data_IF_773621349659
#
_entry.id   IF_773621349659
#
_cell.length_a   1.000
_cell.length_b   1.000
_cell.length_c   1.000
_cell.angle_alpha   90.00
_cell.angle_beta   90.00
_cell.angle_gamma   90.00
#
_symmetry.space_group_name_H-M   'P 1'
#
loop_
_entity.id
_entity.type
_entity.pdbx_description
1 polymer ?
#
# COMPACT_ATOMS: atom_id res chain seq x y z
N UNK A 1 -25.77 17.04 -2.97
CA UNK A 1 -26.48 16.05 -2.53
C UNK A 1 -26.22 14.73 -3.00
N UNK A 2 -25.21 14.77 -3.32
CA UNK A 2 -24.85 13.06 -3.86
C UNK A 2 -23.82 12.39 -2.37
N UNK A 3 -23.32 12.87 -1.46
CA UNK A 3 -22.85 12.42 -0.68
C UNK A 3 -24.33 11.90 0.28
N UNK A 4 -24.75 12.24 0.66
CA UNK A 4 -26.13 12.13 1.61
C UNK A 4 -26.47 10.31 1.12
N UNK A 5 -26.71 10.30 0.08
CA UNK A 5 -26.54 8.69 -0.17
C UNK A 5 -25.76 7.89 -0.18
N UNK A 6 -24.88 8.26 -0.09
CA UNK A 6 -23.41 6.95 0.35
C UNK A 6 -23.24 6.60 1.60
N UNK A 7 -23.59 7.48 2.17
CA UNK A 7 -23.07 7.19 3.95
C UNK A 7 -24.67 6.78 4.27
N UNK A 8 -25.66 6.49 3.90
CA UNK A 8 -26.71 5.61 4.16
C UNK A 8 -26.85 5.32 5.74
N UNK A 9 -27.37 6.89 6.06
CA UNK A 9 -27.38 6.84 7.62
C UNK A 9 -29.61 6.16 7.87
N UNK A 10 -29.80 5.51 6.70
CA UNK A 10 -31.40 5.26 6.93
C UNK A 10 -31.04 3.79 6.84
N UNK A 11 -31.78 3.44 7.61
CA UNK A 11 -33.02 2.07 8.09
C UNK A 11 -33.77 1.11 7.05
N UNK A 12 -32.37 0.61 6.38
CA UNK A 12 -33.78 0.09 4.93
C UNK A 12 -34.04 0.56 3.96
N UNK A 13 -33.45 1.00 2.84
CA UNK A 13 -33.50 2.02 1.90
C UNK A 13 -35.07 1.18 0.93
N UNK A 14 -35.62 -0.11 1.14
CA UNK A 14 -36.59 -0.71 -0.18
C UNK A 14 -35.38 -0.84 -1.71
N UNK A 15 -36.18 -1.24 -1.99
CA UNK A 15 -35.46 -1.42 -3.53
C UNK A 15 -35.51 0.46 -4.33
N UNK A 16 -34.38 1.09 -3.66
CA UNK A 16 -34.01 1.80 -4.62
C UNK A 16 -33.61 1.70 -5.95
N UNK A 17 -34.50 2.53 -7.50
CA UNK A 17 -34.08 2.57 -8.20
C UNK A 17 -32.91 3.68 -8.93
N UNK A 18 -31.93 3.21 -9.21
CA UNK A 18 -30.51 3.35 -9.56
C UNK A 18 -30.97 3.75 -11.24
N UNK A 19 -31.31 3.55 -11.50
CA UNK A 19 -31.71 3.35 -13.30
C UNK A 19 -31.63 5.62 -13.88
N UNK A 20 -32.24 6.52 -12.62
CA UNK A 20 -32.03 8.28 -13.31
C UNK A 20 -30.35 8.46 -12.53
N UNK A 21 -29.93 7.75 -12.03
CA UNK A 21 -28.11 7.62 -11.54
C UNK A 21 -27.33 7.10 -12.74
N UNK A 22 -27.54 6.05 -12.74
CA UNK A 22 -27.40 5.28 -13.73
C UNK A 22 -27.39 6.05 -15.66
N UNK A 23 -28.73 6.64 -15.51
CA UNK A 23 -28.80 7.03 -16.90
C UNK A 23 -28.09 8.13 -17.03
N UNK A 24 -28.09 8.74 -16.13
CA UNK A 24 -27.85 10.53 -16.14
C UNK A 24 -26.33 10.32 -15.86
N UNK A 25 -25.23 9.46 -15.36
CA UNK A 25 -23.97 9.51 -15.04
C UNK A 25 -23.13 8.66 -16.81
N UNK A 26 -24.14 7.91 -17.22
CA UNK A 26 -23.75 7.43 -18.57
C UNK A 26 -24.08 8.25 -20.03
N UNK A 27 -24.81 8.98 -19.76
CA UNK A 27 -25.26 10.36 -20.54
C UNK A 27 -24.18 11.63 -20.76
N UNK A 28 -23.41 11.40 -19.43
CA UNK A 28 -22.82 12.60 -19.51
C UNK A 28 -21.13 12.70 -20.26
N UNK A 29 -20.93 13.80 -20.80
CA UNK A 29 -20.15 13.84 -21.22
C UNK A 29 -18.74 13.80 -20.84
N UNK A 30 -18.52 13.77 -19.66
CA UNK A 30 -17.42 13.23 -19.06
C UNK A 30 -17.48 11.97 -18.96
N UNK A 31 -18.53 11.20 -18.57
CA UNK A 31 -18.78 9.70 -18.74
C UNK A 31 -17.97 8.58 -19.70
N UNK A 32 -18.69 9.70 -21.31
CA UNK A 32 -19.00 8.68 -23.07
C UNK A 32 -17.05 9.02 -22.52
N UNK A 33 -16.21 10.10 -22.44
CA UNK A 33 -14.80 10.51 -22.77
C UNK A 33 -13.94 9.75 -21.56
N UNK A 34 -14.58 9.31 -20.78
CA UNK A 34 -14.10 8.43 -19.47
C UNK A 34 -13.25 7.52 -19.95
N UNK A 35 -11.86 8.20 -20.07
CA UNK A 35 -10.63 6.57 -20.02
C UNK A 35 -10.22 6.04 -19.13
N UNK A 36 -10.53 4.97 -18.01
CA UNK A 36 -10.28 4.11 -16.93
C UNK A 36 -8.56 4.27 -16.89
N UNK A 37 -8.09 4.54 -17.80
CA UNK A 37 -6.37 4.51 -17.50
C UNK A 37 -6.00 5.37 -17.89
N UNK A 38 -6.02 6.78 -18.31
CA UNK A 38 -5.92 8.32 -18.29
C UNK A 38 -6.30 8.61 -16.79
N UNK A 39 -8.11 8.37 -16.43
CA UNK A 39 -8.14 9.13 -15.17
C UNK A 39 -7.00 7.81 -14.09
N UNK A 40 -6.69 6.75 -14.29
CA UNK A 40 -5.67 6.33 -13.36
C UNK A 40 -4.65 6.54 -13.07
N UNK A 41 -4.30 7.14 -14.22
CA UNK A 41 -2.46 7.51 -14.55
C UNK A 41 -2.57 9.16 -13.78
N UNK A 42 -4.19 9.83 -13.74
CA UNK A 42 -4.00 11.46 -13.41
C UNK A 42 -3.96 11.55 -12.06
N UNK A 43 -4.68 10.45 -11.90
CA UNK A 43 -5.15 10.34 -10.08
C UNK A 43 -3.73 9.78 -9.50
N UNK A 44 -3.25 8.67 -10.01
CA UNK A 44 -1.44 8.12 -9.39
C UNK A 44 -0.52 9.61 -9.42
N UNK A 45 -0.45 10.34 -10.34
CA UNK A 45 0.08 11.34 -10.35
C UNK A 45 0.05 12.62 -9.68
N UNK A 46 -1.46 12.60 -9.03
CA UNK A 46 -1.72 13.44 -8.11
C UNK A 46 -1.81 13.09 -6.59
N UNK A 47 -2.41 11.82 -6.13
CA UNK A 47 -2.76 11.18 -5.12
C UNK A 47 -0.82 10.28 -4.50
N UNK A 48 -0.05 10.03 -5.94
CA UNK A 48 0.96 9.31 -5.64
C UNK A 48 2.35 10.11 -5.96
N UNK A 49 2.50 11.13 -5.33
CA UNK A 49 3.72 11.92 -5.60
C UNK A 49 5.12 11.14 -5.16
N UNK A 50 5.31 9.98 -5.03
CA UNK A 50 6.12 9.28 -4.83
C UNK A 50 6.67 8.94 -5.67
N UNK A 51 7.70 8.89 -6.13
CA UNK A 51 8.91 8.13 -7.44
C UNK A 51 8.73 7.26 -7.36
N UNK A 52 7.68 6.17 -8.15
CA UNK A 52 7.53 5.02 -8.31
C UNK A 52 9.18 4.21 -8.62
N UNK A 53 9.45 3.12 -7.66
CA UNK A 53 10.67 2.69 -7.97
C UNK A 53 9.89 1.33 -8.55
N UNK A 54 10.18 1.85 -9.91
CA UNK A 54 10.16 0.06 -11.01
C UNK A 54 10.94 -0.55 -10.46
N UNK A 55 10.79 -1.99 -9.94
CA UNK A 55 12.04 -2.92 -10.34
C UNK A 55 11.73 -3.56 -12.03
N UNK A 56 12.99 -3.62 -12.30
CA UNK A 56 13.08 -3.80 -13.90
C UNK A 56 12.65 -5.32 -14.31
N UNK A 57 12.00 -5.07 -15.43
CA UNK A 57 11.04 -6.66 -15.57
C UNK A 57 11.94 -7.96 -15.23
N UNK A 58 13.49 -8.23 -15.14
CA UNK A 58 14.05 -9.82 -14.81
C UNK A 58 13.52 -9.63 -13.41
N UNK A 59 13.40 -8.82 -12.49
CA UNK A 59 13.49 -9.31 -11.11
C UNK A 59 12.32 -9.36 -10.98
N UNK A 60 11.20 -8.85 -11.21
CA UNK A 60 9.34 -9.14 -11.94
C UNK A 60 9.50 -10.90 -12.11
N UNK A 61 10.74 -11.06 -12.78
CA UNK A 61 10.50 -13.01 -13.15
C UNK A 61 11.12 -13.74 -12.50
N UNK A 62 11.72 -12.97 -11.50
CA UNK A 62 11.95 -14.23 -9.91
C UNK A 62 11.48 -13.61 -8.78
N UNK A 63 10.46 -12.67 -8.79
CA UNK A 63 9.32 -12.80 -7.90
C UNK A 63 8.11 -13.42 -7.87
N UNK A 64 7.51 -13.12 -8.70
CA UNK A 64 6.11 -13.78 -9.05
C UNK A 64 6.27 -15.34 -8.92
N UNK A 65 7.21 -16.13 -9.20
CA UNK A 65 7.12 -17.54 -8.82
C UNK A 65 7.53 -17.92 -7.20
N UNK A 66 8.36 -16.94 -6.41
CA UNK A 66 8.02 -16.73 -4.81
C UNK A 66 7.02 -18.10 -4.59
N UNK A 67 6.85 -18.32 -3.21
CA UNK A 67 6.39 -19.58 -2.88
C UNK A 67 5.81 -18.85 -1.59
N UNK A 68 5.10 -17.47 -1.71
CA UNK A 68 4.27 -16.78 -1.09
C UNK A 68 3.35 -16.60 -0.74
N UNK A 69 2.40 -16.41 0.33
CA UNK A 69 0.73 -16.55 0.30
C UNK A 69 0.52 -15.02 -0.68
N UNK A 70 -1.21 -15.09 -1.13
CA UNK A 70 -1.11 -13.94 -1.63
C UNK A 70 -1.37 -12.84 -0.91
N UNK A 71 -1.31 -12.44 0.30
CA UNK A 71 -1.62 -11.33 1.30
C UNK A 71 -0.34 -10.63 1.41
N UNK A 72 0.76 -11.46 1.48
CA UNK A 72 2.49 -11.12 1.37
C UNK A 72 2.80 -10.97 0.29
N UNK A 73 2.55 -11.28 -0.97
CA UNK A 73 2.96 -10.85 -1.81
C UNK A 73 2.37 -9.63 -2.59
N UNK A 74 0.95 -9.22 -2.45
CA UNK A 74 0.28 -7.74 -2.48
C UNK A 74 1.34 -6.66 -1.57
N UNK A 75 1.39 -7.35 -0.61
CA UNK A 75 2.04 -5.96 0.85
C UNK A 75 3.64 -6.15 0.19
N UNK A 76 4.39 -7.45 -0.39
CA UNK A 76 5.36 -7.06 -0.72
C UNK A 76 5.59 -6.12 -2.23
N UNK A 77 4.90 -6.37 -3.49
CA UNK A 77 4.54 -5.58 -4.54
C UNK A 77 4.53 -4.06 -4.15
N UNK A 78 3.20 -3.52 -3.45
CA UNK A 78 3.21 -2.58 -2.49
C UNK A 78 3.96 -1.83 -2.19
N UNK A 79 4.93 -1.89 -1.17
CA UNK A 79 6.35 -1.69 -0.68
C UNK A 79 7.87 -2.05 -1.54
N UNK A 80 7.78 -2.67 -2.21
CA UNK A 80 8.18 -2.63 -3.50
C UNK A 80 8.17 -0.96 -4.89
N UNK A 81 6.78 -1.20 -4.80
CA UNK A 81 6.26 0.51 -5.96
C UNK A 81 6.25 1.93 -4.30
N UNK A 82 6.62 1.87 -3.71
CA UNK A 82 6.31 2.65 -2.84
C UNK A 82 4.85 2.66 -2.66
N UNK A 83 3.96 1.98 -2.52
CA UNK A 83 2.26 2.25 -2.61
C UNK A 83 1.68 1.85 -1.05
N UNK A 84 2.80 1.59 -0.19
CA UNK A 84 2.32 1.43 1.07
C UNK A 84 1.13 2.54 1.68
N UNK A 85 0.57 2.47 2.01
CA UNK A 85 -0.05 3.42 3.08
C UNK A 85 0.56 3.42 4.67
N UNK A 86 1.17 4.89 4.80
CA UNK A 86 1.90 4.78 6.33
C UNK A 86 1.11 6.31 6.90
N UNK A 87 1.50 7.01 8.35
CA UNK A 87 0.58 7.77 8.69
C UNK A 87 1.34 9.14 8.15
N UNK A 88 2.50 9.30 7.61
CA UNK A 88 2.93 10.60 6.59
C UNK A 88 2.13 10.58 5.52
N UNK A 89 1.85 9.54 4.77
CA UNK A 89 0.82 9.26 3.47
C UNK A 89 -0.91 10.05 3.67
N UNK A 90 -1.14 8.81 5.00
CA UNK A 90 -2.76 8.92 5.26
C UNK A 90 -3.26 10.49 5.09
N UNK A 91 -2.49 12.07 5.89
CA UNK A 91 -3.01 13.06 5.81
C UNK A 91 -3.79 13.68 4.48
N UNK A 92 -2.62 12.90 3.49
CA UNK A 92 -3.37 13.39 2.15
C UNK A 92 -4.53 13.04 1.33
N UNK A 93 -5.37 11.76 2.30
CA UNK A 93 -6.64 11.48 2.01
C UNK A 93 -7.79 11.68 3.35
N UNK A 94 -7.09 12.12 4.77
CA UNK A 94 -7.56 12.38 5.84
C UNK A 94 -6.84 13.08 6.59
N UNK A 95 -7.22 14.71 6.49
CA UNK A 95 -6.45 15.54 7.43
C UNK A 95 -6.25 15.72 9.12
N UNK A 96 -7.09 15.03 9.14
CA UNK A 96 -7.22 14.51 10.55
C UNK A 96 -6.62 13.33 11.59
N UNK A 97 -5.79 12.97 10.20
CA UNK A 97 -4.84 11.50 10.91
C UNK A 97 -3.45 12.22 11.48
N UNK A 98 -3.11 11.94 12.48
CA UNK A 98 -1.73 12.42 12.85
C UNK A 98 -0.76 11.25 12.11
N UNK A 99 0.59 12.19 11.58
CA UNK A 99 1.75 11.12 10.76
C UNK A 99 2.18 10.79 12.14
N UNK A 100 1.84 10.36 13.40
CA UNK A 100 2.86 9.97 14.34
C UNK A 100 2.29 8.31 14.76
N UNK A 101 3.23 7.90 14.55
CA UNK A 101 3.47 6.19 14.92
C UNK A 101 2.03 5.89 16.04
N UNK A 102 1.22 5.34 15.88
CA UNK A 102 0.21 5.13 17.08
C UNK A 102 0.92 4.05 18.38
N UNK A 103 2.06 3.23 17.97
CA UNK A 103 2.43 1.91 18.50
C UNK A 103 3.70 2.77 19.46
N UNK A 104 5.03 3.06 19.19
CA UNK A 104 6.04 4.07 19.88
C UNK A 104 5.87 4.85 20.15
N UNK A 105 4.77 5.75 19.26
CA UNK A 105 4.47 7.45 19.73
C UNK A 105 6.08 8.12 19.06
N UNK A 106 6.62 7.87 17.92
CA UNK A 106 7.52 8.35 17.06
C UNK A 106 6.95 9.45 16.44
N UNK A 107 7.20 10.90 16.49
CA UNK A 107 6.95 12.10 15.20
C UNK A 107 6.32 11.48 14.12
N UNK A 108 6.98 10.39 13.42
CA UNK A 108 7.04 10.39 11.83
C UNK A 108 7.07 8.81 11.75
N UNK A 109 5.71 8.28 11.32
CA UNK A 109 6.01 6.95 10.84
C UNK A 109 5.93 6.92 8.62
N UNK A 110 6.69 7.04 8.67
CA UNK A 110 7.00 6.42 6.87
C UNK A 110 6.77 5.45 6.65
N UNK A 111 7.02 4.45 5.49
CA UNK A 111 7.13 3.54 5.13
C UNK A 111 7.77 2.47 5.45
N UNK A 112 9.34 3.11 5.72
CA UNK A 112 10.49 2.17 6.82
C UNK A 112 9.93 1.86 7.94
N UNK A 113 9.30 2.99 8.80
CA UNK A 113 9.34 3.17 10.25
C UNK A 113 7.88 1.89 10.14
N UNK A 114 7.32 2.02 9.14
CA UNK A 114 5.85 1.19 9.37
C UNK A 114 6.36 -0.28 8.97
N UNK A 115 7.24 -0.81 8.73
CA UNK A 115 7.64 -2.31 8.81
C UNK A 115 8.75 -2.58 9.36
N UNK A 116 9.77 -1.69 9.48
CA UNK A 116 11.08 -2.20 10.25
C UNK A 116 11.53 -1.54 11.16
N UNK A 117 11.91 -0.48 11.06
CA UNK A 117 12.31 0.78 11.98
C UNK A 117 11.58 0.72 13.61
N UNK A 118 9.95 0.76 13.72
CA UNK A 118 9.31 1.02 14.49
C UNK A 118 9.22 -0.27 15.60
N UNK A 119 10.24 0.20 17.07
CA UNK A 119 10.44 -0.78 17.65
C UNK A 119 9.63 -1.68 18.57
N UNK A 120 8.40 -1.28 18.96
CA UNK A 120 7.07 -2.03 18.72
C UNK A 120 6.76 -3.24 17.90
N UNK A 121 6.94 -2.60 16.74
CA UNK A 121 6.57 -3.54 15.11
C UNK A 121 7.94 -4.53 15.37
N UNK A 122 8.98 -4.08 15.91
CA UNK A 122 10.85 -5.17 15.68
C UNK A 122 10.65 -5.88 16.39
N UNK A 123 9.96 -5.70 18.28
CA UNK A 123 9.79 -6.54 18.52
C UNK A 123 8.85 -8.40 17.95
N UNK A 124 7.75 -7.64 17.40
CA UNK A 124 6.98 -9.04 16.86
C UNK A 124 7.46 -9.92 15.83
N UNK A 125 8.77 -8.74 14.38
CA UNK A 125 9.01 -9.22 13.55
C UNK A 125 10.14 -10.55 14.43
N UNK A 126 10.81 -9.66 15.71
CA UNK A 126 12.09 -10.77 16.12
C UNK A 126 11.73 -12.34 16.96
N UNK A 127 10.08 -11.85 17.07
CA UNK A 127 9.49 -12.90 18.10
C UNK A 127 9.41 -14.25 16.53
N UNK A 128 8.54 -13.73 15.90
CA UNK A 128 8.54 -14.39 14.66
C UNK A 128 9.96 -14.98 13.73
N UNK A 129 10.86 -14.26 13.45
CA UNK A 129 11.99 -14.43 13.11
C UNK A 129 12.68 -15.48 14.05
N UNK A 130 13.11 -15.37 15.16
CA UNK A 130 13.66 -16.40 16.21
C UNK A 130 12.97 -17.73 16.27
N UNK A 131 11.46 -17.67 15.77
CA UNK A 131 11.10 -18.90 15.98
C UNK A 131 11.22 -19.70 14.68
N UNK A 132 11.40 -19.16 13.64
CA UNK A 132 12.31 -19.74 12.31
C UNK A 132 13.72 -19.84 11.96
N UNK A 133 14.30 -19.35 12.62
CA UNK A 133 15.36 -19.01 12.49
C UNK A 133 16.18 -18.80 14.13
N UNK A 134 16.08 -19.76 14.95
CA UNK A 134 16.37 -19.36 16.14
C UNK A 134 17.86 -18.97 16.64
N UNK A 135 18.53 -19.48 15.75
CA UNK A 135 20.11 -19.44 15.90
C UNK A 135 21.04 -18.16 15.00
N UNK A 136 19.84 -17.21 14.32
CA UNK A 136 20.43 -16.05 13.89
C UNK A 136 19.98 -15.00 14.31
N UNK A 137 21.07 -14.06 15.05
CA UNK A 137 20.25 -12.87 15.51
C UNK A 137 19.92 -11.40 13.99
N UNK A 138 18.98 -11.20 14.21
CA UNK A 138 18.08 -10.26 13.32
C UNK A 138 17.91 -8.84 13.70
N UNK A 139 18.65 -7.91 13.09
CA UNK A 139 18.91 -6.68 13.45
C UNK A 139 18.03 -5.79 12.12
N UNK A 140 17.48 -4.67 12.41
CA UNK A 140 16.22 -3.70 11.41
C UNK A 140 17.20 -3.68 10.16
N UNK A 141 18.58 -3.20 10.33
CA UNK A 141 18.94 -3.26 8.96
C UNK A 141 19.74 -4.09 8.20
N UNK A 142 19.52 -5.64 9.04
CA UNK A 142 19.35 -6.62 7.89
C UNK A 142 17.99 -6.79 7.05
N UNK A 143 17.06 -6.35 7.18
CA UNK A 143 15.96 -6.03 6.82
C UNK A 143 15.77 -5.06 5.50
N UNK A 144 16.59 -3.84 6.40
CA UNK A 144 16.65 -2.34 5.40
C UNK A 144 17.49 -2.85 4.29
N UNK A 145 19.08 -3.80 4.35
CA UNK A 145 19.56 -4.25 3.57
C UNK A 145 18.64 -5.82 2.88
N UNK A 146 17.89 -6.00 2.62
CA UNK A 146 17.06 -6.69 1.68
C UNK A 146 16.49 -5.97 0.47
N UNK A 147 17.69 -6.08 -0.61
CA UNK A 147 17.44 -4.80 -1.33
C UNK A 147 16.35 -4.35 -1.39
N UNK A 148 16.07 -2.51 -1.54
CA UNK A 148 15.40 -1.70 -1.66
C UNK A 148 15.96 -0.87 -2.00
N UNK A 149 17.91 -0.63 -2.59
CA UNK A 149 18.24 0.25 -2.72
C UNK A 149 18.51 0.34 -3.59
N UNK A 150 17.70 1.34 -4.69
CA UNK A 150 17.69 2.28 -5.34
C UNK A 150 18.34 1.63 -7.58
N UNK A 151 18.76 0.68 -7.29
CA UNK A 151 19.28 0.29 -8.34
C UNK A 151 18.52 -1.08 -8.49
N UNK A 152 17.67 -1.85 -9.51
CA UNK A 152 17.68 -2.65 -10.46
C UNK A 152 18.48 -4.18 -10.36
N UNK A 153 18.87 -4.59 -9.53
CA UNK A 153 19.81 -6.04 -9.10
C UNK A 153 19.28 -6.59 -8.22
N UNK A 154 18.30 -7.25 -7.92
CA UNK A 154 17.97 -8.62 -7.00
C UNK A 154 19.03 -9.80 -7.01
N UNK A 155 19.59 -10.84 -6.44
CA UNK A 155 19.25 -12.13 -6.18
C UNK A 155 19.27 -12.39 -4.92
N UNK A 156 17.35 -12.37 -5.20
CA UNK A 156 16.68 -13.16 -3.56
C UNK A 156 17.02 -14.59 -3.78
N UNK A 157 18.08 -14.64 -3.29
CA UNK A 157 18.61 -16.02 -2.30
C UNK A 157 18.24 -16.01 -0.69
N UNK A 158 16.45 -16.03 -0.37
CA UNK A 158 16.71 -16.80 1.11
C UNK A 158 15.85 -17.14 0.68
N UNK A 159 15.46 -18.63 1.46
CA UNK A 159 15.07 -20.07 1.24
C UNK A 159 15.79 -21.08 0.55
N UNK A 160 16.64 -21.61 1.30
CA UNK A 160 17.09 -23.09 0.97
C UNK A 160 16.01 -23.60 1.83
#
# INVERSE_FOLDING_TARGET
MTWNLILNDYSDPGSIDDFPFVSWLTQSVDWISFHPQDYRQTQSNTLLTYPLCTLPPPKWKQFWPLKIIHETRTICFRFIYNKLHCNVSVPRFNSTVSAACSLCHDTLEDVNHLLITCSFKWSVWQGVLSRFAPYLEFRPEDIESIPLNKTCDLKFNFIK
#
